data_IF_958185504510
#
_entry.id   IF_958185504510
#
_cell.length_a   1.000
_cell.length_b   1.000
_cell.length_c   1.000
_cell.angle_alpha   90.00
_cell.angle_beta   90.00
_cell.angle_gamma   90.00
#
_symmetry.space_group_name_H-M   'P 1'
#
loop_
_entity.id
_entity.type
_entity.pdbx_description
1 polymer ?
#
# COMPACT_ATOMS: atom_id res chain seq x y z
N UNK A 1 37.37 26.74 -39.58
CA UNK A 1 37.68 24.75 -39.49
C UNK A 1 37.54 24.87 -37.50
N UNK A 2 38.25 25.68 -36.75
CA UNK A 2 38.53 25.31 -35.30
C UNK A 2 36.66 25.57 -34.58
N UNK A 3 36.03 26.81 -35.33
CA UNK A 3 34.73 26.96 -34.47
C UNK A 3 33.81 25.69 -34.90
N UNK A 4 33.89 25.50 -36.44
CA UNK A 4 32.90 24.24 -36.58
C UNK A 4 33.25 22.98 -35.87
N UNK A 5 34.59 22.67 -35.91
CA UNK A 5 34.89 21.74 -35.00
C UNK A 5 34.63 21.23 -33.53
N UNK A 6 34.52 22.67 -32.77
CA UNK A 6 34.16 23.31 -31.54
C UNK A 6 32.76 22.91 -31.21
N UNK A 7 31.57 23.61 -32.03
CA UNK A 7 30.28 23.22 -32.36
C UNK A 7 30.10 21.52 -32.60
N UNK A 8 30.35 20.95 -33.37
CA UNK A 8 30.20 19.72 -33.51
C UNK A 8 30.57 18.46 -32.48
N UNK A 9 31.94 18.97 -31.76
CA UNK A 9 32.13 18.46 -30.40
C UNK A 9 30.99 19.01 -29.54
N UNK A 10 30.70 19.91 -28.92
CA UNK A 10 29.48 20.35 -28.06
C UNK A 10 28.23 19.26 -28.34
N UNK A 11 27.42 19.61 -29.67
CA UNK A 11 26.52 18.37 -29.91
C UNK A 11 26.67 17.18 -29.66
N UNK A 12 27.83 16.58 -30.07
CA UNK A 12 28.17 15.38 -29.66
C UNK A 12 28.16 15.17 -28.59
N UNK A 13 28.67 15.79 -27.24
CA UNK A 13 28.82 15.89 -25.82
C UNK A 13 27.38 15.85 -25.64
N UNK A 14 26.85 16.95 -25.94
CA UNK A 14 24.88 17.24 -25.61
C UNK A 14 24.49 15.73 -26.01
N UNK A 15 24.31 14.81 -26.79
CA UNK A 15 23.80 14.17 -27.43
C UNK A 15 23.98 12.64 -26.31
N UNK A 16 25.33 12.32 -26.11
CA UNK A 16 25.78 11.72 -25.15
C UNK A 16 25.32 11.84 -23.82
N UNK A 17 25.54 12.96 -23.59
CA UNK A 17 24.92 13.03 -21.96
C UNK A 17 23.34 13.19 -21.91
N UNK A 18 22.55 13.54 -22.85
CA UNK A 18 21.10 13.30 -22.51
C UNK A 18 20.89 11.76 -23.22
N UNK A 19 21.52 11.03 -23.70
CA UNK A 19 21.47 9.57 -23.34
C UNK A 19 21.66 8.83 -22.25
N UNK A 20 22.82 9.88 -22.07
CA UNK A 20 23.40 8.82 -20.39
C UNK A 20 22.13 9.52 -19.23
N UNK A 21 21.20 10.59 -19.11
CA UNK A 21 20.39 10.73 -18.33
C UNK A 21 19.52 10.25 -18.47
N UNK A 22 18.78 9.66 -19.94
CA UNK A 22 17.72 8.81 -20.53
C UNK A 22 18.08 7.71 -19.60
N UNK A 23 18.98 6.91 -19.93
CA UNK A 23 19.57 5.48 -19.38
C UNK A 23 19.36 5.52 -17.98
N UNK A 24 19.87 6.68 -17.26
CA UNK A 24 19.61 6.55 -16.02
C UNK A 24 18.48 7.05 -15.24
N UNK A 25 17.24 7.48 -16.05
CA UNK A 25 15.61 7.38 -15.74
C UNK A 25 14.95 6.16 -15.90
N UNK A 26 15.68 5.43 -17.00
CA UNK A 26 15.21 4.33 -17.21
C UNK A 26 15.06 3.38 -16.47
N UNK A 27 16.50 3.24 -16.09
CA UNK A 27 16.94 2.48 -14.96
C UNK A 27 16.62 2.44 -13.97
N UNK A 28 16.59 4.13 -13.41
CA UNK A 28 16.35 4.13 -12.16
C UNK A 28 15.00 5.08 -11.52
N UNK A 29 14.37 5.24 -12.61
CA UNK A 29 13.50 6.27 -12.09
C UNK A 29 11.83 5.26 -12.96
N UNK A 30 11.95 4.22 -13.89
CA UNK A 30 10.45 3.64 -14.15
C UNK A 30 10.75 2.70 -13.17
N UNK A 31 11.38 2.22 -12.54
CA UNK A 31 11.46 1.01 -11.28
C UNK A 31 10.62 2.09 -9.53
N UNK A 32 11.47 3.54 -9.71
CA UNK A 32 10.79 3.84 -8.57
C UNK A 32 9.26 3.84 -8.95
N UNK A 33 9.16 4.32 -9.91
CA UNK A 33 7.58 4.81 -10.49
C UNK A 33 7.04 3.86 -10.59
N UNK A 34 7.55 2.52 -11.19
CA UNK A 34 6.47 0.95 -10.58
C UNK A 34 6.14 0.52 -9.75
N UNK A 35 7.50 0.83 -8.82
CA UNK A 35 6.46 0.45 -7.33
C UNK A 35 5.74 1.39 -6.62
N UNK A 36 5.81 2.63 -7.07
CA UNK A 36 4.30 3.44 -6.78
C UNK A 36 3.38 2.96 -7.44
N UNK A 37 3.15 2.56 -8.26
CA UNK A 37 1.86 2.34 -9.35
C UNK A 37 1.63 0.71 -9.18
N UNK A 38 2.08 0.16 -8.66
CA UNK A 38 1.45 -1.27 -8.58
C UNK A 38 1.11 -1.83 -7.45
N UNK A 39 0.13 -0.33 -6.81
CA UNK A 39 -1.15 -0.69 -5.55
C UNK A 39 -2.03 -2.06 -5.95
N UNK A 40 -1.69 -3.12 -5.57
CA UNK A 40 -2.13 -4.47 -6.14
C UNK A 40 -3.11 -4.60 -6.98
N UNK A 41 -2.59 -4.84 -8.66
CA UNK A 41 -3.03 -3.99 -9.69
C UNK A 41 -4.00 -3.94 -10.29
N UNK A 42 -5.17 -5.36 -9.18
CA UNK A 42 -6.16 -5.38 -9.43
C UNK A 42 -7.65 -5.89 -8.52
N UNK A 43 -6.86 -5.44 -7.51
CA UNK A 43 -8.14 -5.11 -6.52
C UNK A 43 -8.35 -4.05 -5.56
N UNK A 44 -10.31 -3.89 -6.42
CA UNK A 44 -11.04 -2.42 -5.78
C UNK A 44 -11.10 -2.70 -4.33
N UNK A 45 -10.96 -1.50 -3.75
CA UNK A 45 -10.84 -1.10 -2.07
C UNK A 45 -11.77 -1.93 -1.07
N UNK A 46 -13.40 -1.92 -2.04
CA UNK A 46 -14.91 -2.68 -1.57
C UNK A 46 -14.23 -4.03 -1.45
N UNK A 47 -13.22 -5.04 -2.55
CA UNK A 47 -13.26 -6.17 -2.03
C UNK A 47 -12.66 -6.49 -0.79
N UNK A 48 -11.15 -5.51 -0.74
CA UNK A 48 -10.44 -5.45 0.23
C UNK A 48 -11.00 -5.22 1.65
N UNK A 49 -12.10 -4.27 1.80
CA UNK A 49 -12.33 -4.31 2.95
C UNK A 49 -13.90 -5.79 2.87
N UNK A 50 -14.53 -5.89 2.33
CA UNK A 50 -15.29 -6.98 2.49
C UNK A 50 -14.34 -8.33 2.92
N UNK A 51 -13.21 -8.57 2.28
CA UNK A 51 -12.31 -9.21 2.58
C UNK A 51 -11.95 -9.44 3.99
N UNK A 52 -11.41 -8.37 4.80
CA UNK A 52 -10.58 -8.22 5.42
C UNK A 52 -11.98 -8.02 6.85
N UNK A 53 -13.14 -7.58 6.76
CA UNK A 53 -14.72 -7.61 7.54
C UNK A 53 -15.29 -8.95 7.31
N UNK A 54 -14.66 -9.43 6.44
CA UNK A 54 -15.80 -11.08 6.73
C UNK A 54 -14.69 -12.26 7.61
N UNK A 55 -13.57 -11.95 7.36
CA UNK A 55 -12.14 -12.75 8.18
C UNK A 55 -12.42 -12.46 9.46
N UNK A 56 -12.41 -11.04 10.10
CA UNK A 56 -12.14 -10.19 11.15
C UNK A 56 -13.55 -11.10 12.09
N UNK A 57 -15.06 -10.74 11.63
CA UNK A 57 -16.36 -11.55 11.77
C UNK A 57 -16.21 -13.05 12.00
N UNK A 58 -15.51 -13.63 11.43
CA UNK A 58 -15.38 -15.00 12.10
C UNK A 58 -14.57 -15.01 13.30
N UNK A 59 -13.79 -14.36 13.23
CA UNK A 59 -12.84 -14.48 14.41
C UNK A 59 -12.80 -14.23 15.83
N UNK A 60 -13.94 -12.61 15.57
CA UNK A 60 -14.33 -11.89 16.30
C UNK A 60 -15.71 -12.42 17.26
N UNK A 61 -16.27 -13.23 16.43
CA UNK A 61 -17.74 -13.91 17.05
C UNK A 61 -17.39 -14.95 17.82
N UNK A 62 -16.07 -15.17 17.86
CA UNK A 62 -15.54 -16.55 18.51
C UNK A 62 -14.97 -15.90 20.00
N UNK A 63 -14.89 -14.39 19.89
CA UNK A 63 -14.08 -13.91 21.60
C UNK A 63 -15.12 -12.99 22.14
N UNK A 64 -16.24 -12.17 21.43
CA UNK A 64 -16.74 -11.36 21.30
C UNK A 64 -18.21 -11.43 21.04
N UNK A 65 -19.28 -11.26 22.05
CA UNK A 65 -20.41 -10.71 21.72
C UNK A 65 -20.38 -9.38 20.96
N UNK A 66 -21.10 -8.49 20.01
CA UNK A 66 -20.41 -7.47 19.34
C UNK A 66 -21.61 -7.46 18.45
N UNK A 67 -22.54 -5.78 18.08
CA UNK A 67 -23.02 -6.11 16.98
C UNK A 67 -22.84 -4.86 15.76
N UNK A 68 -21.50 -4.66 16.09
CA UNK A 68 -20.93 -3.57 14.66
C UNK A 68 -19.54 -3.96 14.84
N UNK A 69 -18.89 -3.86 13.50
CA UNK A 69 -17.77 -3.94 13.32
C UNK A 69 -16.82 -2.46 12.37
N UNK A 70 -16.14 -1.61 13.01
CA UNK A 70 -15.64 -0.33 12.23
C UNK A 70 -14.85 -0.55 12.19
N UNK A 71 -14.46 -0.07 10.75
CA UNK A 71 -12.95 0.22 10.14
C UNK A 71 -12.52 1.36 9.97
N UNK A 72 -11.44 1.53 10.62
CA UNK A 72 -10.53 3.11 10.82
C UNK A 72 -10.83 3.71 9.58
N UNK A 73 -10.76 5.01 9.75
CA UNK A 73 -10.17 6.09 8.43
C UNK A 73 -9.18 5.35 7.81
N UNK A 74 -7.86 5.15 8.76
CA UNK A 74 -6.66 4.81 8.12
C UNK A 74 -6.25 3.36 7.22
N UNK A 75 -7.36 3.41 6.78
CA UNK A 75 -7.79 2.61 5.19
C UNK A 75 -6.90 2.57 4.49
N UNK A 76 -5.95 2.26 4.58
CA UNK A 76 -4.68 2.40 2.82
C UNK A 76 -3.86 1.30 2.41
N UNK A 77 -3.10 1.19 1.42
CA UNK A 77 -2.12 0.27 0.61
C UNK A 77 -0.22 0.77 1.80
N UNK A 78 0.04 -0.06 1.65
CA UNK A 78 1.31 -0.58 2.67
C UNK A 78 2.05 -0.84 1.58
N UNK A 79 2.75 -0.17 1.10
CA UNK A 79 4.28 -0.71 0.01
C UNK A 79 5.33 -1.49 0.56
N UNK A 80 5.54 -0.97 2.06
CA UNK A 80 6.19 -2.15 2.83
C UNK A 80 5.91 -3.65 3.29
N UNK A 81 4.70 -3.76 2.97
CA UNK A 81 3.85 -5.09 3.37
C UNK A 81 3.53 -5.62 2.22
N UNK A 82 3.65 -4.38 0.45
CA UNK A 82 2.97 -4.92 -0.48
C UNK A 82 1.60 -5.67 -0.33
N UNK A 83 0.50 -4.68 0.61
CA UNK A 83 -0.59 -4.90 1.17
C UNK A 83 -1.08 -3.68 1.33
N UNK A 84 -2.47 -4.35 1.63
CA UNK A 84 -3.83 -3.56 2.17
C UNK A 84 -3.67 -3.26 3.64
N UNK A 85 -3.63 -2.27 4.81
CA UNK A 85 -3.42 -2.44 6.01
C UNK A 85 -4.90 -1.22 6.76
N UNK A 86 -5.97 -1.85 7.69
CA UNK A 86 -6.33 -1.46 8.46
C UNK A 86 -6.73 -1.49 9.51
N UNK A 87 -7.18 -1.11 10.76
CA UNK A 87 -7.30 -0.89 12.08
C UNK A 87 -9.14 -1.52 12.00
N UNK A 88 -9.45 -2.57 12.90
CA UNK A 88 -10.84 -3.08 13.25
C UNK A 88 -11.33 -2.32 14.13
N UNK A 89 -12.00 -1.75 14.74
CA UNK A 89 -12.96 -1.68 16.42
C UNK A 89 -14.39 -2.98 16.25
N UNK A 90 -14.21 -3.70 16.95
CA UNK A 90 -15.04 -4.66 17.55
C UNK A 90 -16.13 -3.78 18.51
N UNK A 91 -17.56 -3.33 17.82
CA UNK A 91 -18.25 -2.87 18.58
C UNK A 91 -19.31 -3.48 19.21
N UNK A 92 -19.84 -3.27 20.54
CA UNK A 92 -21.51 -3.65 20.91
C UNK A 92 -21.68 -2.81 21.87
N UNK A 93 -23.36 -1.98 21.28
CA UNK A 93 -24.24 -1.11 21.91
C UNK A 93 -23.21 0.36 21.64
N UNK A 94 -22.53 0.74 20.57
CA UNK A 94 -21.43 1.89 20.52
C UNK A 94 -20.34 2.23 21.55
N UNK A 95 -19.92 0.75 21.77
CA UNK A 95 -18.83 1.30 22.86
C UNK A 95 -17.76 0.01 22.01
N UNK A 96 -16.12 0.52 22.09
CA UNK A 96 -14.98 -0.13 20.81
C UNK A 96 -14.95 -1.37 22.14
N UNK A 97 -15.19 -2.57 22.34
CA UNK A 97 -15.15 -3.64 23.01
C UNK A 97 -13.54 -4.62 22.56
N UNK A 98 -12.82 -4.18 21.54
CA UNK A 98 -11.70 -4.89 21.07
C UNK A 98 -11.17 -3.79 19.46
N UNK A 99 -10.27 -4.22 19.31
CA UNK A 99 -9.67 -3.62 17.93
C UNK A 99 -8.19 -4.84 17.71
N UNK A 100 -8.90 -5.03 16.06
CA UNK A 100 -8.13 -5.87 15.14
C UNK A 100 -6.92 -4.94 14.18
N UNK A 101 -5.49 -5.63 14.11
CA UNK A 101 -4.74 -4.58 12.98
C UNK A 101 -4.90 -5.99 11.75
N UNK A 102 -5.87 -5.66 10.56
CA UNK A 102 -6.22 -6.47 9.37
C UNK A 102 -4.90 -5.59 8.54
N UNK A 103 -4.35 -6.71 8.15
CA UNK A 103 -3.44 -6.64 6.39
C UNK A 103 -3.83 -7.42 5.18
N UNK A 104 -4.00 -7.06 4.87
CA UNK A 104 -4.75 -8.01 3.07
C UNK A 104 -3.47 -8.02 1.94
N UNK A 105 -2.83 -8.63 1.87
CA UNK A 105 -1.81 -9.30 0.56
C UNK A 105 -2.08 -9.36 -0.63
N UNK A 106 -1.51 -8.96 -1.57
CA UNK A 106 -1.99 -8.64 -3.01
C UNK A 106 -2.78 -9.94 -3.44
N UNK A 107 -2.02 -11.21 -2.81
CA UNK A 107 -2.18 -12.50 -3.08
C UNK A 107 -4.16 -13.22 -2.38
N UNK A 108 -4.90 -11.80 -1.34
CA UNK A 108 -5.82 -12.44 -0.95
C UNK A 108 -5.76 -12.38 0.88
N UNK A 109 -4.50 -13.40 1.05
CA UNK A 109 -4.40 -13.88 2.33
C UNK A 109 -4.59 -12.55 3.49
N UNK A 110 -5.57 -12.49 4.59
CA UNK A 110 -5.46 -11.85 5.70
C UNK A 110 -4.95 -12.61 6.92
N UNK A 111 -4.40 -11.44 7.08
CA UNK A 111 -3.75 -11.81 8.09
C UNK A 111 -4.03 -10.73 9.46
N UNK A 112 -4.59 -10.76 10.43
CA UNK A 112 -5.21 -10.30 11.60
C UNK A 112 -4.11 -10.36 12.58
N UNK A 113 -3.98 -9.09 13.48
CA UNK A 113 -3.42 -9.49 14.91
C UNK A 113 -4.14 -8.66 16.07
N UNK A 114 -4.44 -8.99 16.58
CA UNK A 114 -4.92 -9.04 18.13
C UNK A 114 -4.34 -7.80 18.77
N UNK A 115 -4.79 -6.46 19.02
CA UNK A 115 -4.46 -5.40 20.36
C UNK A 115 -4.65 -5.83 21.36
N UNK A 116 -4.19 -6.84 22.21
CA UNK A 116 -3.71 -7.11 23.62
C UNK A 116 -3.56 -5.84 24.64
N UNK A 117 -3.04 -4.56 24.01
CA UNK A 117 -3.17 -3.19 25.02
C UNK A 117 -4.34 -2.53 25.06
N UNK A 118 -5.38 -3.01 24.05
CA UNK A 118 -6.63 -2.41 23.90
C UNK A 118 -7.41 -2.12 25.51
N UNK A 119 -7.86 -0.79 25.45
CA UNK A 119 -8.46 -0.92 26.74
C UNK A 119 -10.25 -0.35 25.83
N UNK A 120 -11.13 -1.89 26.66
CA UNK A 120 -12.68 -1.11 25.62
C UNK A 120 -12.94 -0.17 26.69
N UNK A 121 -13.91 0.51 26.21
CA UNK A 121 -14.57 1.72 26.24
C UNK A 121 -16.24 1.93 26.90
#
# INVERSE_FOLDING_TARGET
MWKLLKWVLGVTVTIVVVLFLFAVFVVYGIPLLRDRTTQCPEMPTATVKYGILSYVTKIAKNDFQYDDLELDEDFGYNSGIHGWEVTVYVKSNGKSLGRYFATMACDQRVELSVDQTFKAE
#
